data_IF_112552677600
#
_entry.id   IF_112552677600
#
_cell.length_a   1.000
_cell.length_b   1.000
_cell.length_c   1.000
_cell.angle_alpha   90.00
_cell.angle_beta   90.00
_cell.angle_gamma   90.00
#
_symmetry.space_group_name_H-M   'P 1'
#
loop_
_entity.id
_entity.type
_entity.pdbx_description
1 polymer ?
#
# COMPACT_ATOMS: atom_id res chain seq x y z
N UNK A 1 -42.95 -10.84 34.80
CA UNK A 1 -42.47 -11.29 33.18
C UNK A 1 -41.84 -9.89 32.76
N UNK A 2 -40.52 -9.27 33.24
CA UNK A 2 -39.12 -9.97 31.88
C UNK A 2 -39.64 -10.29 30.83
N UNK A 3 -40.00 -9.14 30.54
CA UNK A 3 -39.67 -9.65 28.71
C UNK A 3 -39.52 -8.68 27.38
N UNK A 4 -39.81 -7.36 28.00
CA UNK A 4 -39.43 -5.98 27.39
C UNK A 4 -38.34 -5.11 27.12
N UNK A 5 -37.98 -5.11 28.62
CA UNK A 5 -36.17 -5.09 28.11
C UNK A 5 -35.19 -6.13 27.50
N UNK A 6 -35.63 -6.61 27.49
CA UNK A 6 -34.69 -7.75 26.52
C UNK A 6 -35.30 -7.71 24.63
N UNK A 7 -36.00 -6.97 24.30
CA UNK A 7 -36.06 -6.24 22.88
C UNK A 7 -35.32 -5.20 22.51
N UNK A 8 -35.19 -4.00 23.31
CA UNK A 8 -34.49 -2.79 22.74
C UNK A 8 -32.87 -3.26 22.74
N UNK A 9 -32.45 -4.41 22.68
CA UNK A 9 -31.07 -4.73 22.40
C UNK A 9 -30.20 -4.98 21.88
N UNK A 10 -31.43 -5.35 20.76
CA UNK A 10 -31.23 -6.19 19.36
C UNK A 10 -31.35 -4.93 18.20
N UNK A 11 -31.24 -3.96 18.07
CA UNK A 11 -31.46 -3.12 17.14
C UNK A 11 -30.73 -1.83 17.27
N UNK A 12 -29.31 -2.29 15.83
CA UNK A 12 -28.40 -1.58 15.22
C UNK A 12 -27.23 -0.77 16.29
N UNK A 13 -26.30 -1.16 16.77
CA UNK A 13 -24.96 -1.23 17.26
C UNK A 13 -23.93 -2.02 16.14
N UNK A 14 -24.15 -2.36 15.36
CA UNK A 14 -23.43 -3.55 15.04
C UNK A 14 -22.78 -3.04 13.17
N UNK A 15 -23.16 -1.82 12.82
CA UNK A 15 -22.67 -1.05 11.09
C UNK A 15 -21.62 -0.17 11.97
N UNK A 16 -20.63 0.55 12.71
CA UNK A 16 -20.02 0.87 12.91
C UNK A 16 -18.76 0.38 13.71
N UNK A 17 -18.12 -0.70 12.89
CA UNK A 17 -16.93 -1.14 13.69
C UNK A 17 -16.55 -1.08 11.97
N UNK A 18 -16.66 -0.11 11.51
CA UNK A 18 -15.84 0.18 10.41
C UNK A 18 -14.21 0.48 11.70
N UNK A 19 -13.61 -0.41 12.21
CA UNK A 19 -12.73 -0.49 12.83
C UNK A 19 -11.37 0.01 11.51
N UNK A 20 -10.95 1.52 11.80
CA UNK A 20 -10.40 2.40 11.58
C UNK A 20 -9.12 1.78 12.35
N UNK A 21 -8.96 0.31 12.38
CA UNK A 21 -7.28 -0.31 12.40
C UNK A 21 -6.74 1.05 10.86
N UNK A 22 -6.28 1.89 11.73
CA UNK A 22 -4.85 2.88 10.65
C UNK A 22 -4.16 1.96 10.40
N UNK A 23 -4.84 0.45 9.47
CA UNK A 23 -3.51 -0.14 9.36
C UNK A 23 -2.93 0.83 8.09
N UNK A 24 -1.69 0.97 8.51
CA UNK A 24 -0.57 1.68 6.83
C UNK A 24 -1.18 0.72 5.80
N UNK A 25 -2.16 1.03 4.61
CA UNK A 25 -2.17 0.39 3.36
C UNK A 25 -1.39 1.38 2.48
N UNK A 26 -0.57 0.39 2.33
CA UNK A 26 0.11 0.56 0.56
C UNK A 26 -0.89 1.56 0.04
N UNK A 27 -1.82 1.06 -0.19
CA UNK A 27 -2.79 2.13 -1.22
C UNK A 27 -2.58 3.40 -1.21
N UNK A 28 -2.14 3.64 -2.89
CA UNK A 28 -1.99 4.98 -3.85
C UNK A 28 -1.10 4.61 -4.54
N UNK A 29 -0.92 5.87 -5.30
CA UNK A 29 -0.41 5.72 -6.69
C UNK A 29 1.07 6.32 -5.91
N UNK A 30 2.02 6.10 -6.54
CA UNK A 30 3.63 6.73 -5.95
C UNK A 30 4.30 6.94 -7.16
N UNK A 31 5.39 7.75 -7.05
CA UNK A 31 6.02 8.44 -8.12
C UNK A 31 7.07 9.03 -8.07
N UNK A 32 8.53 8.42 -8.53
CA UNK A 32 9.53 9.23 -8.62
C UNK A 32 10.07 10.56 -8.73
N UNK A 33 11.04 10.84 -8.35
CA UNK A 33 11.42 12.77 -8.32
C UNK A 33 11.00 12.86 -9.95
N UNK A 34 11.20 12.46 -10.79
CA UNK A 34 10.41 12.67 -12.48
C UNK A 34 8.93 12.70 -12.70
N UNK A 35 8.37 12.65 -11.51
CA UNK A 35 6.78 12.23 -11.73
C UNK A 35 6.38 11.11 -12.39
N UNK A 36 7.40 10.49 -12.99
CA UNK A 36 6.71 8.82 -13.60
C UNK A 36 6.01 7.96 -12.63
N UNK A 37 5.23 7.40 -12.95
CA UNK A 37 4.80 6.22 -11.99
C UNK A 37 5.18 4.94 -11.72
N UNK A 38 5.74 4.78 -10.44
CA UNK A 38 6.13 3.57 -10.29
C UNK A 38 5.69 2.63 -9.26
N UNK A 39 4.60 2.44 -8.59
CA UNK A 39 3.89 2.01 -8.26
C UNK A 39 2.32 2.11 -7.98
N UNK A 40 1.35 1.60 -8.08
CA UNK A 40 0.09 1.28 -7.87
C UNK A 40 -0.18 0.14 -7.08
N UNK A 41 -1.00 0.46 -5.41
CA UNK A 41 -1.65 -0.13 -5.16
C UNK A 41 -3.11 -0.12 -4.60
N UNK A 42 -4.24 -0.88 -4.41
CA UNK A 42 -5.26 -1.00 -4.00
C UNK A 42 -5.55 -2.40 -3.27
N UNK A 43 -5.69 -2.61 -1.90
CA UNK A 43 -5.62 -3.59 -1.07
C UNK A 43 -4.48 -4.49 -1.56
N UNK A 44 -4.64 -5.59 -2.06
CA UNK A 44 -3.76 -6.74 -2.33
C UNK A 44 -3.32 -7.01 -3.43
N UNK A 45 -4.08 -5.47 -4.57
CA UNK A 45 -3.61 -5.84 -5.76
C UNK A 45 -2.97 -4.61 -6.33
N UNK A 46 -2.34 -4.63 -7.56
CA UNK A 46 -1.95 -2.95 -7.96
C UNK A 46 -0.84 -3.87 -9.15
N UNK A 47 -0.32 -3.05 -9.64
CA UNK A 47 1.20 -3.05 -10.20
C UNK A 47 2.38 -1.98 -10.04
N UNK A 48 3.39 -2.86 -10.19
CA UNK A 48 4.55 -2.43 -9.92
C UNK A 48 5.32 -2.28 -11.61
N UNK A 49 5.92 -0.85 -11.76
CA UNK A 49 6.09 -0.06 -13.34
C UNK A 49 7.90 0.07 -13.55
N UNK A 50 8.18 -1.17 -13.29
CA UNK A 50 9.83 -1.54 -13.74
C UNK A 50 10.13 -1.96 -15.11
N UNK A 51 10.51 -1.20 -16.51
CA UNK A 51 10.67 -1.86 -17.38
C UNK A 51 9.77 -2.31 -18.03
N UNK A 52 8.61 -3.19 -17.48
CA UNK A 52 7.42 -3.78 -17.71
C UNK A 52 6.55 -3.63 -16.42
N UNK A 53 5.50 -3.87 -17.09
CA UNK A 53 4.18 -3.67 -15.90
C UNK A 53 4.82 -5.13 -14.96
N UNK A 54 4.42 -5.15 -13.48
CA UNK A 54 4.59 -6.23 -12.81
C UNK A 54 3.40 -6.40 -11.91
N UNK A 55 2.16 -7.32 -12.38
CA UNK A 55 1.00 -7.04 -11.44
C UNK A 55 1.49 -7.92 -10.27
N UNK A 56 1.23 -6.84 -8.55
CA UNK A 56 1.27 -7.19 -7.77
C UNK A 56 0.17 -8.18 -7.11
N UNK A 57 0.57 -9.03 -6.71
CA UNK A 57 0.30 -10.30 -6.12
C UNK A 57 -0.61 -10.61 -4.46
N UNK A 58 0.22 -9.91 -3.80
CA UNK A 58 -0.22 -9.80 -2.29
C UNK A 58 0.80 -8.34 -1.71
N UNK A 59 -0.28 -7.86 -0.39
CA UNK A 59 0.71 -7.34 0.33
C UNK A 59 0.51 -7.65 1.51
N UNK A 60 1.72 -7.52 2.35
CA UNK A 60 1.85 -8.17 3.67
C UNK A 60 2.10 -6.20 4.91
N UNK A 61 0.91 -6.45 5.51
CA UNK A 61 1.26 -5.14 5.95
C UNK A 61 1.98 -5.11 7.30
N UNK A 62 1.53 -6.18 7.76
CA UNK A 62 2.52 -6.49 8.93
C UNK A 62 3.88 -7.16 9.04
N UNK A 63 4.24 -7.39 8.01
CA UNK A 63 5.82 -7.83 7.68
C UNK A 63 6.30 -7.18 6.84
N UNK A 64 5.76 -5.50 6.21
CA UNK A 64 6.24 -4.47 5.89
C UNK A 64 6.73 -5.14 4.48
N UNK A 65 5.97 -6.06 3.52
CA UNK A 65 6.48 -6.58 2.15
C UNK A 65 5.20 -6.24 1.50
N UNK A 66 5.39 -6.52 0.31
CA UNK A 66 4.41 -6.96 -1.41
C UNK A 66 5.28 -8.04 -2.34
N UNK A 67 4.12 -8.54 -2.71
CA UNK A 67 4.72 -9.50 -3.66
C UNK A 67 4.60 -9.40 -5.21
N UNK A 68 5.36 -9.32 -5.93
CA UNK A 68 5.06 -9.34 -7.26
C UNK A 68 5.40 -10.34 -8.16
N UNK A 69 4.71 -10.37 -9.92
CA UNK A 69 5.09 -11.70 -10.44
C UNK A 69 6.01 -11.02 -11.69
N UNK A 70 7.20 -11.44 -12.08
CA UNK A 70 8.10 -11.21 -13.29
C UNK A 70 8.36 -12.07 -14.12
N UNK A 71 8.15 -11.91 -15.51
CA UNK A 71 8.66 -13.29 -15.83
C UNK A 71 8.51 -14.71 -15.25
N UNK A 72 7.13 -14.95 -14.82
CA UNK A 72 6.75 -16.04 -14.20
C UNK A 72 7.21 -16.48 -13.26
N UNK A 73 8.25 -15.46 -12.55
CA UNK A 73 8.27 -15.76 -11.28
C UNK A 73 8.06 -15.01 -9.79
N UNK A 74 8.24 -15.39 -9.23
CA UNK A 74 7.69 -14.22 -8.14
C UNK A 74 8.78 -13.28 -6.98
N UNK A 75 8.58 -12.46 -6.49
CA UNK A 75 9.16 -11.45 -6.01
C UNK A 75 8.58 -10.87 -4.73
N UNK A 76 9.47 -10.92 -3.58
CA UNK A 76 8.92 -10.07 -2.67
C UNK A 76 9.85 -8.95 -2.63
N UNK A 77 9.04 -7.66 -2.36
CA UNK A 77 9.74 -6.67 -1.78
C UNK A 77 9.73 -5.77 -0.42
N UNK A 78 10.74 -5.66 0.34
CA UNK A 78 10.44 -5.11 1.66
C UNK A 78 10.21 -3.63 1.36
N UNK A 79 9.30 -2.88 2.42
CA UNK A 79 9.33 -1.40 2.49
C UNK A 79 9.17 -1.16 3.66
N UNK A 80 9.49 0.62 3.58
CA UNK A 80 8.97 1.43 4.71
C UNK A 80 8.54 2.76 4.15
N UNK A 81 6.92 2.96 4.66
CA UNK A 81 6.39 4.07 4.56
C UNK A 81 6.53 5.37 5.66
N UNK A 82 6.58 6.10 5.10
CA UNK A 82 6.84 7.46 6.32
C UNK A 82 5.33 8.31 5.91
N UNK A 83 4.49 9.33 7.40
CA UNK A 83 3.64 9.68 7.68
C UNK A 83 3.51 10.69 6.12
N UNK A 84 4.49 11.26 6.10
CA UNK A 84 4.70 12.45 4.92
C UNK A 84 4.53 11.63 3.39
N UNK A 85 3.93 10.55 3.17
CA UNK A 85 4.27 9.58 1.96
C UNK A 85 5.05 9.41 1.00
N UNK A 86 6.24 9.32 1.48
CA UNK A 86 7.67 9.03 1.15
C UNK A 86 7.57 7.15 0.93
N UNK A 87 8.14 6.45 0.01
CA UNK A 87 8.24 5.45 0.50
C UNK A 87 9.22 4.68 -0.25
N UNK A 88 9.59 4.06 0.63
CA UNK A 88 10.94 3.51 0.10
C UNK A 88 10.89 1.69 0.34
N UNK A 89 11.08 0.89 -1.13
CA UNK A 89 11.13 0.07 -0.97
C UNK A 89 12.56 -0.79 -1.69
N UNK A 90 12.74 -2.14 -0.87
CA UNK A 90 13.75 -3.06 -1.85
C UNK A 90 13.24 -3.53 -2.66
N UNK A 91 13.72 -4.09 -4.00
CA UNK A 91 13.22 -5.02 -4.36
C UNK A 91 13.58 -6.58 -4.44
N UNK A 92 15.32 -6.87 -3.66
CA UNK A 92 15.90 -7.86 -3.40
C UNK A 92 17.22 -7.97 -4.77
N UNK A 93 16.30 -9.21 -5.70
CA UNK A 93 17.44 -9.65 -6.76
C UNK A 93 16.86 -9.45 -8.11
N UNK A 94 15.40 -8.52 -7.60
CA UNK A 94 15.04 -8.26 -9.01
C UNK A 94 15.49 -7.53 -9.69
N UNK A 95 16.18 -6.21 -9.20
CA UNK A 95 16.85 -5.70 -10.59
C UNK A 95 19.03 -5.79 -10.21
N UNK A 96 19.10 -6.12 -11.46
CA UNK A 96 20.79 -6.29 -11.42
C UNK A 96 21.68 -5.24 -11.05
N UNK A 97 21.02 -4.27 -10.42
CA UNK A 97 21.51 -2.97 -9.94
C UNK A 97 21.19 -2.23 -8.57
N UNK A 98 21.09 -0.88 -7.81
CA UNK A 98 20.53 -0.74 -7.45
C UNK A 98 18.95 -0.88 -6.94
N UNK A 99 18.69 -2.05 -5.76
CA UNK A 99 17.56 -2.70 -6.27
C UNK A 99 16.71 -2.02 -5.08
N UNK A 100 17.12 -0.64 -4.32
CA UNK A 100 16.16 0.45 -3.73
C UNK A 100 15.89 1.74 -4.26
N UNK A 101 14.64 1.54 -4.01
CA UNK A 101 14.01 3.07 -4.78
C UNK A 101 13.14 3.59 -3.63
N UNK A 102 13.27 4.86 -3.94
CA UNK A 102 12.38 6.06 -2.71
C UNK A 102 11.49 6.80 -3.95
N UNK A 103 9.74 7.01 -3.43
CA UNK A 103 8.80 6.70 -4.49
C UNK A 103 7.88 7.99 -3.52
N UNK A 104 7.01 8.70 -4.20
CA UNK A 104 6.04 9.61 -3.26
C UNK A 104 4.71 9.55 -3.85
N UNK A 105 3.80 9.20 -2.71
CA UNK A 105 2.66 8.97 -2.76
C UNK A 105 2.04 10.38 -3.06
N UNK A 106 1.07 9.95 -4.79
CA UNK A 106 0.12 11.07 -4.90
C UNK A 106 -0.31 12.20 -4.22
N UNK A 107 0.04 13.54 -3.90
CA UNK A 107 -1.30 14.75 -3.69
C UNK A 107 -0.08 14.41 -2.25
N UNK A 108 0.67 13.35 -1.87
CA UNK A 108 1.43 13.88 -0.37
C UNK A 108 2.71 14.81 -0.34
N UNK A 109 3.07 15.62 1.55
CA UNK A 109 3.45 16.45 1.54
C UNK A 109 5.07 16.06 0.76
N UNK A 110 5.63 14.97 0.78
CA UNK A 110 6.81 14.29 -0.08
C UNK A 110 6.27 14.32 -1.20
N UNK A 111 5.16 14.59 -1.82
CA UNK A 111 5.41 14.68 -3.71
C UNK A 111 5.13 15.99 -3.71
N UNK A 112 4.08 16.69 -3.37
CA UNK A 112 4.40 18.33 -3.08
C UNK A 112 5.81 18.62 -3.43
N UNK A 113 6.73 18.60 -2.35
CA UNK A 113 7.99 18.84 -1.87
C UNK A 113 9.16 18.23 -3.08
N UNK A 114 8.78 17.03 -3.14
CA UNK A 114 10.08 16.83 -4.38
C UNK A 114 9.75 16.47 -5.52
N UNK A 115 8.36 16.75 -5.80
CA UNK A 115 7.90 16.64 -7.28
C UNK A 115 7.49 18.22 -8.22
N UNK A 116 6.00 18.54 -6.83
CA UNK A 116 5.34 19.45 -8.00
C UNK A 116 5.86 21.16 -6.95
N UNK A 117 7.24 21.64 -7.22
CA UNK A 117 7.81 22.70 -6.58
C UNK A 117 6.91 23.82 -7.34
#
# INVERSE_FOLDING_TARGET
>A
MKKLLSLLLLGIATIFLISCSKQNTLDGKYYNQYDYLVLEIKGNQGTYHENHNHPITNVDSQNKTFSFSASGREYVATYDIKKDGTLTFDTGNFLTGGNKQTVYKKDSEAYKKNIKK
#
